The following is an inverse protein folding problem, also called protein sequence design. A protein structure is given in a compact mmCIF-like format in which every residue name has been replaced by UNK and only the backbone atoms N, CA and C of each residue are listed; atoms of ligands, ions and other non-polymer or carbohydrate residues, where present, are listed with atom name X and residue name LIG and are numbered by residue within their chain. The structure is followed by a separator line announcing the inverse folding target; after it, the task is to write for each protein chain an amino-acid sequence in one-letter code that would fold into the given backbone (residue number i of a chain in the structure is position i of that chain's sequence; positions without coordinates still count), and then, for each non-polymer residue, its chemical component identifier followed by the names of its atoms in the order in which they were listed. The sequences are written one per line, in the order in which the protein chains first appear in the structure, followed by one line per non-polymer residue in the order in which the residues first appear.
data_IF_533626232904
#
_entry.id   IF_533626232904
#
_cell.length_a   1.000
_cell.length_b   1.000
_cell.length_c   1.000
_cell.angle_alpha   90.00
_cell.angle_beta   90.00
_cell.angle_gamma   90.00
#
_symmetry.space_group_name_H-M   'P 1'
#
loop_
_entity.id
_entity.type
_entity.pdbx_description
1 polymer ?
#
# COMPACT_ATOMS: atom_id res chain seq x y z
N UNK A 1 13.35 -15.29 14.24
CA UNK A 1 13.97 -15.41 13.43
C UNK A 1 14.94 -13.85 12.54
N UNK A 2 14.45 -13.03 12.70
CA UNK A 2 14.77 -11.20 12.54
C UNK A 2 15.97 -10.92 13.18
N UNK A 3 16.63 -11.50 14.36
CA UNK A 3 17.57 -11.18 14.84
C UNK A 3 19.20 -11.37 14.27
N UNK A 4 18.96 -12.77 14.76
CA UNK A 4 19.92 -13.69 13.28
C UNK A 4 20.35 -12.99 11.99
N UNK A 5 19.29 -12.57 11.47
CA UNK A 5 19.12 -12.01 10.08
C UNK A 5 19.55 -10.36 10.18
N UNK A 6 19.94 -9.34 11.09
CA UNK A 6 19.72 -8.07 11.50
C UNK A 6 19.17 -7.67 10.76
N UNK A 7 18.05 -8.12 10.80
CA UNK A 7 16.08 -6.96 10.81
C UNK A 7 15.78 -6.32 12.04
N UNK A 8 15.83 -5.67 12.05
CA UNK A 8 15.57 -4.60 13.22
C UNK A 8 14.25 -3.61 13.13
N UNK A 9 14.25 -2.96 11.85
CA UNK A 9 13.69 -2.03 11.56
C UNK A 9 12.31 -3.15 11.65
N UNK A 10 11.28 -3.19 12.27
CA UNK A 10 9.79 -4.35 12.18
C UNK A 10 8.74 -3.52 12.35
N UNK A 11 7.91 -3.58 12.00
CA UNK A 11 6.50 -3.29 12.39
C UNK A 11 5.83 -4.75 12.21
N UNK A 12 4.95 -5.06 13.11
CA UNK A 12 3.67 -6.01 12.91
C UNK A 12 3.03 -5.98 13.83
N UNK A 13 1.70 -5.45 13.47
CA UNK A 13 0.72 -5.37 14.19
C UNK A 13 0.07 -6.45 15.22
N UNK A 14 -0.93 -6.00 15.99
CA UNK A 14 -1.00 -7.15 16.99
C UNK A 14 -2.39 -6.60 17.62
N UNK A 15 -3.19 -7.80 17.86
CA UNK A 15 -4.54 -7.88 18.13
C UNK A 15 -4.66 -7.25 19.96
N UNK A 16 -5.26 -6.92 20.26
CA UNK A 16 -5.72 -6.65 21.95
C UNK A 16 -5.39 -7.28 22.64
N UNK A 17 -5.01 -8.52 22.66
CA UNK A 17 -4.05 -9.59 23.40
C UNK A 17 -2.90 -9.63 23.04
N UNK A 18 -2.73 -9.21 22.43
CA UNK A 18 -0.86 -8.82 21.55
C UNK A 18 -0.58 -9.82 20.70
N UNK A 19 -1.25 -10.42 20.11
CA UNK A 19 -1.09 -11.22 18.92
C UNK A 19 -0.95 -10.55 17.52
N UNK A 20 0.34 -11.28 17.35
CA UNK A 20 0.96 -10.67 16.05
C UNK A 20 -0.26 -10.78 14.91
N UNK A 21 -0.68 -10.25 13.83
CA UNK A 21 -1.68 -10.64 12.53
C UNK A 21 -0.54 -11.29 11.99
N UNK A 22 -0.80 -12.73 12.23
CA UNK A 22 0.19 -14.43 11.86
C UNK A 22 0.10 -14.55 10.08
N UNK A 23 -0.60 -14.03 9.90
CA UNK A 23 -1.84 -13.88 8.24
C UNK A 23 -0.85 -12.72 7.25
N UNK A 24 -1.00 -11.84 7.74
CA UNK A 24 -0.38 -10.64 6.78
C UNK A 24 0.26 -9.11 8.10
N UNK A 25 0.31 -8.08 7.25
CA UNK A 25 0.55 -6.86 8.24
C UNK A 25 2.02 -6.49 8.56
N UNK A 26 2.71 -7.64 8.13
CA UNK A 26 4.36 -7.25 8.56
C UNK A 26 5.24 -6.43 7.80
N UNK A 27 5.15 -5.49 8.35
CA UNK A 27 6.09 -4.13 7.62
C UNK A 27 7.90 -4.26 7.78
N UNK A 28 8.49 -4.92 6.64
CA UNK A 28 10.10 -4.76 6.64
C UNK A 28 10.61 -3.66 5.24
N UNK A 29 11.99 -3.83 5.31
CA UNK A 29 12.22 -2.85 4.18
C UNK A 29 12.54 -4.04 3.21
N UNK A 30 12.44 -3.70 1.76
CA UNK A 30 12.59 -4.29 0.37
C UNK A 30 14.10 -5.45 0.72
N UNK A 31 14.86 -4.91 1.44
CA UNK A 31 16.01 -5.48 1.26
C UNK A 31 15.64 -6.13 2.51
N UNK A 32 15.44 -6.30 3.81
CA UNK A 32 14.85 -6.83 4.68
C UNK A 32 14.51 -7.93 4.19
N UNK A 33 13.20 -8.60 3.61
CA UNK A 33 12.28 -9.04 2.98
C UNK A 33 13.14 -9.81 2.03
N UNK A 34 14.34 -9.27 1.38
CA UNK A 34 15.61 -10.03 0.77
C UNK A 34 16.13 -10.87 1.54
N UNK A 35 16.33 -10.53 2.57
CA UNK A 35 17.07 -11.10 3.24
C UNK A 35 15.99 -13.09 3.74
N UNK A 36 14.98 -12.80 4.00
CA UNK A 36 14.41 -13.82 3.71
C UNK A 36 14.49 -14.72 3.11
N UNK A 37 14.11 -13.84 1.47
CA UNK A 37 14.24 -15.17 0.08
C UNK A 37 15.87 -15.42 0.09
N UNK A 38 16.67 -15.01 0.41
CA UNK A 38 18.19 -14.80 0.91
C UNK A 38 18.54 -16.52 1.62
N UNK A 39 17.66 -16.40 2.80
CA UNK A 39 18.30 -17.15 3.79
C UNK A 39 17.37 -18.74 3.29
N UNK A 40 16.09 -18.48 2.47
CA UNK A 40 15.46 -19.41 1.43
C UNK A 40 16.00 -20.21 0.54
N UNK A 41 17.08 -19.23 -0.50
CA UNK A 41 17.92 -19.70 -1.50
C UNK A 41 18.94 -20.32 -1.05
N UNK A 42 19.52 -19.97 0.26
CA UNK A 42 20.83 -20.67 0.94
C UNK A 42 20.39 -21.73 1.78
N UNK A 43 19.19 -22.80 1.44
CA UNK A 43 18.46 -23.61 2.39
C UNK A 43 18.56 -23.30 3.78
N UNK A 44 18.36 -22.09 4.12
CA UNK A 44 17.83 -21.58 5.22
C UNK A 44 19.15 -21.74 6.39
N UNK A 45 20.36 -20.80 5.56
CA UNK A 45 21.67 -20.73 5.78
C UNK A 45 22.02 -18.98 6.01
N UNK A 46 22.26 -18.85 7.03
CA UNK A 46 22.72 -16.95 7.19
C UNK A 46 23.99 -17.08 7.93
N UNK A 47 24.99 -16.22 7.09
CA UNK A 47 26.55 -16.19 7.34
C UNK A 47 26.90 -17.66 8.11
N UNK A 48 26.87 -18.74 7.73
CA UNK A 48 27.34 -19.41 8.07
C UNK A 48 26.83 -20.51 9.05
N UNK A 49 25.54 -19.79 9.44
CA UNK A 49 25.07 -20.74 10.59
C UNK A 49 23.22 -21.21 9.98
N UNK A 50 22.68 -22.35 10.46
CA UNK A 50 21.56 -23.07 10.09
C UNK A 50 20.53 -22.36 10.94
N UNK A 51 19.64 -21.27 10.30
CA UNK A 51 18.56 -20.90 11.22
C UNK A 51 17.36 -21.24 10.95
N UNK A 52 16.86 -21.80 9.92
CA UNK A 52 15.91 -22.67 9.31
C UNK A 52 16.53 -23.97 9.02
N UNK A 53 15.91 -25.35 9.38
CA UNK A 53 16.25 -25.86 8.86
C UNK A 53 16.39 -26.46 7.23
N UNK A 54 17.40 -27.46 6.46
CA UNK A 54 17.10 -27.42 5.24
C UNK A 54 16.32 -28.46 4.98
N UNK A 55 16.17 -29.18 5.98
CA UNK A 55 14.76 -29.76 5.23
C UNK A 55 13.56 -29.72 5.70
N UNK A 56 12.93 -28.58 6.07
CA UNK A 56 12.22 -27.51 6.42
C UNK A 56 12.16 -26.64 5.23
N UNK A 57 13.42 -26.09 4.38
CA UNK A 57 13.06 -25.45 3.15
C UNK A 57 12.43 -25.81 2.33
N UNK A 58 13.21 -27.43 2.24
CA UNK A 58 12.93 -27.75 1.04
C UNK A 58 11.21 -28.47 1.39
N UNK A 59 10.94 -28.87 2.55
CA UNK A 59 9.59 -29.23 2.40
C UNK A 59 8.35 -28.26 2.35
N UNK A 60 8.88 -27.03 2.87
CA UNK A 60 7.84 -25.82 3.05
C UNK A 60 7.36 -25.43 1.45
N UNK A 61 8.67 -25.15 1.04
CA UNK A 61 8.61 -24.77 -0.68
C UNK A 61 8.53 -25.74 -1.98
N UNK A 62 7.80 -27.09 -1.74
CA UNK A 62 7.22 -28.23 -2.21
C UNK A 62 5.49 -27.93 -2.18
N UNK A 63 4.89 -28.01 -3.56
CA UNK A 63 3.56 -28.71 -3.47
C UNK A 63 3.66 -29.36 -2.72
N UNK A 64 2.60 -29.14 -1.55
CA UNK A 64 1.15 -29.76 -1.12
C UNK A 64 -0.02 -30.00 -1.30
N UNK A 65 -0.60 -28.55 -2.62
CA UNK A 65 -2.16 -28.54 -3.32
C UNK A 65 -1.88 -27.57 -4.48
N UNK A 66 -2.72 -28.21 -5.44
CA UNK A 66 -2.97 -27.35 -6.13
C UNK A 66 -4.00 -26.03 -5.74
N UNK A 67 -4.08 -24.60 -6.21
CA UNK A 67 -5.04 -24.03 -6.34
C UNK A 67 -6.14 -23.96 -7.16
N UNK A 68 -7.23 -23.72 -6.95
CA UNK A 68 -8.65 -24.24 -8.00
C UNK A 68 -8.82 -23.20 -8.47
N UNK A 69 -7.66 -21.86 -8.77
CA UNK A 69 -8.29 -21.02 -9.88
C UNK A 69 -8.39 -21.57 -11.42
N UNK A 70 -9.39 -21.08 -11.73
CA UNK A 70 -9.82 -21.28 -13.38
C UNK A 70 -8.79 -20.85 -14.25
N UNK A 71 -7.91 -20.45 -14.59
CA UNK A 71 -7.23 -19.74 -15.47
C UNK A 71 -5.89 -19.85 -15.19
N UNK A 72 -6.02 -21.41 -16.23
CA UNK A 72 -4.91 -21.71 -17.32
C UNK A 72 -3.50 -22.27 -16.96
N UNK A 73 -3.58 -22.54 -15.32
CA UNK A 73 -2.49 -23.80 -14.65
C UNK A 73 -2.32 -23.01 -12.94
N UNK A 74 -2.62 -24.31 -12.65
CA UNK A 74 -3.50 -24.61 -10.94
C UNK A 74 -1.84 -23.92 -10.31
N UNK A 75 -1.43 -22.88 -9.92
CA UNK A 75 -0.60 -22.65 -9.13
C UNK A 75 -0.17 -23.91 -7.57
N UNK A 76 1.10 -24.01 -7.30
CA UNK A 76 1.20 -25.06 -6.32
C UNK A 76 0.81 -24.36 -5.25
N UNK A 77 0.68 -24.64 -3.90
CA UNK A 77 1.07 -24.33 -2.54
C UNK A 77 1.49 -24.93 -1.52
N UNK A 78 2.27 -24.59 -1.27
CA UNK A 78 3.35 -25.62 0.04
C UNK A 78 2.90 -24.84 1.22
N UNK A 79 4.09 -24.85 2.50
CA UNK A 79 3.77 -24.13 3.77
C UNK A 79 3.92 -22.77 3.63
N UNK A 80 2.96 -21.97 3.55
CA UNK A 80 2.96 -20.68 3.26
C UNK A 80 3.96 -19.81 1.83
N UNK A 81 3.90 -20.83 1.10
CA UNK A 81 4.35 -20.43 -0.30
C UNK A 81 3.95 -20.82 -1.82
N UNK A 82 3.60 -19.72 -2.58
CA UNK A 82 3.25 -20.31 -3.92
C UNK A 82 4.01 -20.54 -4.53
N UNK A 83 3.99 -21.48 -5.15
CA UNK A 83 4.83 -22.50 -6.11
C UNK A 83 4.25 -22.16 -7.75
N UNK A 84 4.68 -21.53 -8.66
CA UNK A 84 4.35 -21.28 -9.82
C UNK A 84 4.29 -22.07 -10.70
N UNK A 85 3.49 -23.07 -11.34
CA UNK A 85 3.25 -23.65 -12.10
C UNK A 85 3.12 -23.67 -13.79
N UNK A 86 4.49 -23.57 -14.00
CA UNK A 86 4.61 -22.75 -15.47
C UNK A 86 5.65 -23.01 -16.25
N UNK A 87 5.69 -23.14 -17.32
CA UNK A 87 7.41 -23.18 -17.70
C UNK A 87 8.77 -22.68 -17.86
N UNK A 88 8.35 -21.84 -17.21
CA UNK A 88 9.60 -20.63 -16.57
C UNK A 88 10.53 -21.65 -15.39
N UNK A 89 11.98 -21.50 -14.85
CA UNK A 89 12.70 -21.82 -13.90
C UNK A 89 11.99 -22.37 -12.69
N UNK A 90 12.00 -23.07 -12.13
CA UNK A 90 11.55 -23.63 -10.71
C UNK A 90 11.82 -22.10 -9.56
N UNK A 91 10.30 -22.04 -9.11
CA UNK A 91 10.05 -20.46 -8.37
C UNK A 91 9.05 -20.87 -7.18
N UNK A 92 9.43 -20.34 -6.04
CA UNK A 92 8.88 -20.17 -4.86
C UNK A 92 8.12 -18.48 -4.47
N UNK A 93 6.92 -18.38 -4.15
CA UNK A 93 7.03 -16.93 -3.82
C UNK A 93 6.10 -16.66 -2.58
N UNK A 94 6.45 -15.94 -1.65
CA UNK A 94 5.83 -15.54 -0.64
C UNK A 94 4.80 -14.12 -1.48
N UNK A 95 3.41 -14.45 -1.70
CA UNK A 95 2.57 -13.37 -2.21
C UNK A 95 1.60 -12.36 -1.64
N UNK A 96 1.60 -11.24 -1.32
CA UNK A 96 0.54 -10.69 -0.72
C UNK A 96 -0.17 -9.72 -1.78
N UNK A 97 -1.45 -9.08 -0.80
CA UNK A 97 -2.12 -8.21 -2.03
C UNK A 97 -1.67 -7.12 -2.67
N UNK A 98 -1.85 -6.00 -3.44
CA UNK A 98 -1.10 -5.39 -4.23
C UNK A 98 0.18 -5.41 -4.72
N UNK A 99 0.28 -6.70 -5.26
CA UNK A 99 2.18 -7.20 -5.95
C UNK A 99 3.06 -6.91 -4.31
N UNK A 100 2.87 -7.46 -3.16
CA UNK A 100 4.06 -7.58 -2.38
C UNK A 100 4.33 -9.18 -2.75
N UNK A 101 5.73 -9.03 -3.07
CA UNK A 101 6.26 -10.09 -3.77
C UNK A 101 7.68 -10.68 -2.77
N UNK A 102 8.05 -11.58 -2.46
CA UNK A 102 9.68 -12.43 -2.22
C UNK A 102 9.64 -13.45 -3.36
N UNK A 103 9.82 -13.36 -4.51
CA UNK A 103 9.90 -14.32 -5.37
C UNK A 103 11.68 -15.21 -5.61
N UNK A 104 11.91 -16.09 -4.99
CA UNK A 104 13.18 -17.08 -5.03
C UNK A 104 13.20 -17.74 -6.15
N UNK A 105 14.54 -17.93 -7.24
CA UNK A 105 15.01 -18.57 -7.98
C UNK A 105 16.11 -19.13 -7.61
N UNK A 106 16.00 -20.51 -7.38
CA UNK A 106 17.50 -21.11 -6.84
C UNK A 106 18.18 -21.57 -7.87
N UNK A 107 17.81 -21.82 -9.40
CA UNK A 107 18.30 -22.31 -10.38
C UNK A 107 19.53 -20.83 -11.02
N UNK A 108 18.84 -19.65 -11.11
CA UNK A 108 19.28 -18.35 -11.33
C UNK A 108 19.95 -17.78 -10.30
N UNK A 109 19.90 -18.14 -8.82
CA UNK A 109 20.56 -17.55 -7.76
C UNK A 109 19.94 -16.39 -7.33
N UNK A 110 18.26 -16.06 -7.70
CA UNK A 110 17.91 -14.46 -7.71
C UNK A 110 17.19 -14.58 -6.75
N UNK A 111 16.70 -13.19 -6.11
CA UNK A 111 15.69 -13.16 -5.32
C UNK A 111 15.14 -11.62 -6.00
N UNK A 112 13.92 -11.75 -6.18
CA UNK A 112 13.05 -10.35 -6.89
C UNK A 112 11.98 -9.85 -5.39
N UNK A 113 12.39 -8.75 -5.06
CA UNK A 113 11.62 -8.51 -3.91
C UNK A 113 10.28 -7.19 -4.66
N UNK A 114 9.50 -7.37 -4.47
CA UNK A 114 8.35 -6.11 -5.08
C UNK A 114 7.69 -5.24 -3.73
N UNK A 115 7.87 -3.96 -3.36
CA UNK A 115 6.84 -3.42 -2.46
C UNK A 115 5.99 -2.58 -2.60
N UNK A 116 4.96 -2.16 -2.69
CA UNK A 116 4.09 -1.14 -3.18
C UNK A 116 3.03 -1.34 -3.93
N UNK A 117 2.26 -0.37 -3.79
CA UNK A 117 0.51 -0.90 -4.13
C UNK A 117 0.50 -0.01 -5.41
N UNK A 118 -0.99 -0.70 -6.57
CA UNK A 118 -1.40 0.05 -7.48
C UNK A 118 -0.34 -0.14 -9.01
N UNK A 119 0.09 -1.04 -9.17
CA UNK A 119 0.77 -1.78 -10.35
C UNK A 119 0.71 -3.21 -10.77
N UNK A 120 0.65 -4.09 -11.64
CA UNK A 120 0.69 -5.55 -11.70
C UNK A 120 2.26 -5.75 -12.20
N UNK A 121 2.33 -6.83 -11.99
CA UNK A 121 3.63 -7.27 -12.40
C UNK A 121 4.07 -7.81 -13.32
N UNK A 122 3.06 -7.69 -14.05
CA UNK A 122 2.98 -7.92 -15.97
C UNK A 122 3.82 -6.19 -16.18
N UNK A 123 3.28 -5.58 -15.40
CA UNK A 123 3.61 -3.68 -15.93
C UNK A 123 5.18 -2.97 -15.63
N UNK A 124 5.92 -4.24 -14.46
CA UNK A 124 7.14 -4.16 -13.62
C UNK A 124 7.78 -5.17 -14.31
N UNK A 125 7.43 -6.25 -14.67
CA UNK A 125 8.59 -7.46 -15.07
C UNK A 125 8.98 -7.76 -16.57
N UNK A 126 9.08 -6.35 -17.71
CA UNK A 126 9.81 -6.18 -18.64
C UNK A 126 10.67 -5.84 -18.09
N UNK A 127 10.72 -4.89 -17.77
CA UNK A 127 11.91 -3.89 -16.90
C UNK A 127 12.99 -5.17 -15.88
N UNK A 128 12.34 -5.68 -15.18
CA UNK A 128 13.05 -6.58 -14.67
C UNK A 128 14.32 -7.51 -15.25
N UNK A 129 13.16 -8.16 -16.31
CA UNK A 129 13.82 -9.20 -17.24
C UNK A 129 15.19 -7.91 -17.95
N UNK A 130 14.72 -6.97 -18.54
CA UNK A 130 15.66 -6.23 -19.45
C UNK A 130 16.86 -6.18 -18.30
N UNK A 131 16.61 -6.33 -16.44
CA UNK A 131 17.71 -5.81 -16.35
C UNK A 131 18.75 -6.88 -15.96
N UNK A 132 18.47 -8.44 -16.01
CA UNK A 132 18.95 -9.49 -15.79
C UNK A 132 19.86 -9.77 -17.56
N UNK A 133 21.06 -9.01 -17.09
CA UNK A 133 21.82 -8.67 -18.31
C UNK A 133 23.55 -9.79 -18.03
N UNK A 134 23.40 -10.60 -16.88
CA UNK A 134 24.86 -11.53 -17.07
C UNK A 134 24.38 -12.42 -15.79
N UNK A 135 24.76 -13.69 -15.86
CA UNK A 135 25.25 -14.23 -14.66
C UNK A 135 26.41 -14.37 -14.21
N UNK A 136 27.33 -13.57 -14.24
CA UNK A 136 28.49 -13.30 -13.80
C UNK A 136 28.77 -11.59 -14.04
N UNK A 137 29.27 -11.35 -12.71
CA UNK A 137 29.82 -9.30 -11.94
C UNK A 137 30.16 -8.74 -13.20
N UNK A 138 28.95 -7.62 -13.94
CA UNK A 138 29.33 -6.71 -14.49
C UNK A 138 30.45 -5.72 -14.32
N UNK A 139 30.67 -5.10 -15.09
CA UNK A 139 32.01 -4.45 -14.77
C UNK A 139 31.32 -2.84 -14.02
N UNK A 140 31.80 -2.23 -13.15
CA UNK A 140 31.31 -0.68 -12.90
C UNK A 140 30.80 0.20 -14.00
N UNK A 141 29.83 0.71 -13.87
CA UNK A 141 29.51 1.51 -14.61
C UNK A 141 29.24 3.32 -14.13
N UNK A 142 29.79 3.71 -13.65
CA UNK A 142 29.36 5.06 -12.91
C UNK A 142 28.83 6.36 -13.51
N UNK A 143 28.84 5.99 -14.95
CA UNK A 143 28.08 7.27 -14.99
C UNK A 143 26.58 6.61 -15.88
N UNK A 144 26.05 5.26 -15.50
CA UNK A 144 24.94 4.70 -15.33
C UNK A 144 24.49 4.94 -14.01
N UNK A 145 25.46 4.72 -13.16
CA UNK A 145 25.40 4.49 -11.24
C UNK A 145 24.61 6.07 -11.13
N UNK A 146 25.52 7.24 -11.72
CA UNK A 146 25.51 9.03 -11.79
C UNK A 146 23.44 8.96 -12.01
N UNK A 147 23.60 8.64 -13.35
CA UNK A 147 22.19 8.75 -14.16
C UNK A 147 20.94 8.49 -12.79
N UNK A 148 21.48 6.85 -12.29
CA UNK A 148 20.26 6.42 -11.18
C UNK A 148 20.26 7.41 -10.12
N UNK A 149 21.02 7.90 -9.24
CA UNK A 149 21.13 8.53 -8.39
C UNK A 149 20.77 10.15 -8.36
N UNK A 150 20.88 10.51 -9.98
CA UNK A 150 20.04 11.56 -9.97
C UNK A 150 18.56 11.45 -10.41
N UNK A 151 18.24 10.22 -10.60
CA UNK A 151 16.95 9.75 -10.58
C UNK A 151 16.48 9.83 -9.82
N UNK A 152 16.89 8.94 -8.53
CA UNK A 152 16.77 8.81 -7.37
C UNK A 152 16.44 9.96 -6.63
N UNK A 153 17.26 10.94 -6.63
CA UNK A 153 16.98 12.28 -5.57
C UNK A 153 16.28 13.24 -6.36
N UNK A 154 16.11 13.41 -7.78
CA UNK A 154 14.68 14.00 -8.51
C UNK A 154 13.73 13.38 -8.37
N UNK A 155 12.95 11.95 -7.86
CA UNK A 155 12.25 11.10 -7.71
C UNK A 155 11.63 11.19 -5.88
N UNK A 156 12.47 12.13 -5.30
CA UNK A 156 12.06 12.21 -3.88
C UNK A 156 11.77 13.49 -3.43
N UNK A 157 12.17 14.55 -4.33
CA UNK A 157 11.42 16.05 -4.16
C UNK A 157 9.80 16.29 -4.83
N UNK A 158 9.13 16.35 -3.76
CA UNK A 158 7.34 16.89 -4.11
C UNK A 158 7.44 17.74 -4.90
N UNK A 159 6.47 17.57 -5.81
CA UNK A 159 5.60 18.48 -7.08
C UNK A 159 5.72 19.21 -6.48
N UNK A 160 6.13 20.98 -8.08
CA UNK A 160 5.66 22.29 -7.55
C UNK A 160 4.73 22.62 -7.09
N UNK A 161 4.30 23.50 -5.86
CA UNK A 161 3.13 23.82 -5.12
C UNK A 161 2.22 24.46 -6.14
N UNK A 162 0.82 24.15 -6.53
CA UNK A 162 0.22 25.33 -7.46
C UNK A 162 -0.59 25.96 -5.95
N UNK A 163 -1.25 27.23 -7.06
CA UNK A 163 -1.91 28.48 -6.19
C UNK A 163 -3.24 27.50 -5.83
N UNK A 164 -3.23 27.80 -4.29
CA UNK A 164 -4.51 27.45 -4.04
C UNK A 164 -5.97 27.95 -4.74
N UNK A 165 -6.78 27.66 -5.31
CA UNK A 165 -8.02 27.96 -5.99
C UNK A 165 -8.35 28.70 -4.74
N UNK A 166 -9.30 30.33 -4.70
CA UNK A 166 -10.11 29.95 -3.42
C UNK A 166 -11.84 29.49 -3.08
N UNK A 167 -11.91 29.54 -2.22
CA UNK A 167 -13.08 27.92 -1.55
C UNK A 167 -14.41 28.67 -2.27
N UNK A 168 -15.09 28.15 -2.66
CA UNK A 168 -16.48 27.78 -3.34
C UNK A 168 -17.33 28.06 -1.82
N UNK A 169 -18.61 28.58 -2.20
CA UNK A 169 -19.62 28.70 -1.42
C UNK A 169 -20.10 27.90 -0.24
N UNK A 170 -19.77 26.27 -0.90
CA UNK A 170 -20.24 25.36 -0.38
C UNK A 170 -19.23 25.03 0.49
N UNK A 171 -17.81 25.02 0.77
CA UNK A 171 -16.26 25.33 1.07
C UNK A 171 -16.97 25.68 2.81
N UNK A 172 -17.52 26.76 2.53
CA UNK A 172 -17.78 27.95 3.64
C UNK A 172 -19.53 26.96 4.52
N UNK A 173 -20.15 26.60 3.51
CA UNK A 173 -21.02 25.55 3.98
C UNK A 173 -21.32 24.46 4.83
N UNK A 174 -19.84 24.12 4.61
CA UNK A 174 -19.52 22.83 5.62
C UNK A 174 -18.77 22.58 6.41
N UNK A 175 -18.07 23.51 6.55
CA UNK A 175 -16.66 23.82 6.82
C UNK A 175 -16.87 23.63 8.91
N UNK A 176 -16.08 22.31 8.99
CA UNK A 176 -15.99 21.93 10.56
C UNK A 176 -17.17 21.19 10.56
N UNK A 177 -18.71 20.94 9.81
CA UNK A 177 -19.52 20.35 9.67
C UNK A 177 -19.43 18.61 9.75
N UNK A 178 -20.05 17.97 10.66
CA UNK A 178 -20.38 16.66 10.68
C UNK A 178 -21.42 15.61 9.91
N UNK A 179 -21.02 14.90 8.62
CA UNK A 179 -22.08 14.02 7.89
C UNK A 179 -22.22 12.86 8.67
N UNK A 180 -23.33 12.53 9.01
CA UNK A 180 -23.28 11.25 9.87
C UNK A 180 -23.82 10.11 7.94
N UNK A 181 -22.77 8.99 8.16
CA UNK A 181 -23.04 8.43 7.05
C UNK A 181 -23.82 7.26 6.70
N UNK A 182 -24.54 7.07 5.84
CA UNK A 182 -25.76 5.40 4.97
C UNK A 182 -24.60 4.76 5.73
N UNK A 183 -25.47 3.56 6.03
CA UNK A 183 -25.00 2.15 6.01
C UNK A 183 -24.14 1.62 4.68
N UNK A 184 -22.68 1.41 5.02
CA UNK A 184 -21.66 1.47 4.12
C UNK A 184 -20.98 0.13 3.97
N UNK A 185 -19.86 -0.40 2.96
CA UNK A 185 -19.33 -1.42 3.36
C UNK A 185 -18.08 -1.36 3.66
N UNK A 186 -17.48 -0.53 4.33
CA UNK A 186 -16.24 -0.01 5.46
C UNK A 186 -16.65 0.36 6.78
N UNK A 187 -18.17 0.27 6.90
CA UNK A 187 -18.66 0.36 8.52
C UNK A 187 -17.96 1.89 9.00
N UNK A 188 -17.80 3.06 7.76
CA UNK A 188 -17.79 4.15 8.60
C UNK A 188 -18.94 4.89 8.85
N UNK A 189 -18.59 5.62 9.80
CA UNK A 189 -19.77 6.32 10.58
C UNK A 189 -20.34 7.33 9.93
N UNK A 190 -19.20 8.46 10.09
CA UNK A 190 -19.04 9.63 10.11
C UNK A 190 -18.15 10.64 9.00
N UNK A 191 -17.97 11.55 8.66
CA UNK A 191 -17.48 12.24 7.51
C UNK A 191 -17.28 13.83 8.41
N UNK A 192 -15.82 14.74 8.39
CA UNK A 192 -15.91 16.11 8.06
C UNK A 192 -14.82 16.57 7.45
N UNK A 193 -15.02 17.81 7.06
CA UNK A 193 -14.10 18.59 6.44
C UNK A 193 -14.01 20.12 7.29
N UNK A 194 -12.38 19.98 7.37
CA UNK A 194 -12.87 21.53 7.44
C UNK A 194 -11.28 22.59 7.27
N UNK A 195 -11.28 23.84 6.62
CA UNK A 195 -10.58 24.45 5.50
C UNK A 195 -10.01 25.19 6.18
N UNK A 196 -8.44 25.47 5.78
CA UNK A 196 -7.76 26.71 6.17
C UNK A 196 -7.07 27.52 5.01
N UNK A 197 -7.76 28.18 4.39
CA UNK A 197 -7.42 28.60 2.99
C UNK A 197 -6.16 29.58 3.18
N UNK A 198 -5.46 30.01 4.21
CA UNK A 198 -4.19 30.78 4.62
C UNK A 198 -3.36 29.89 4.63
N UNK A 199 -2.78 28.65 4.76
CA UNK A 199 -2.36 27.25 4.89
C UNK A 199 -2.72 26.98 3.27
N UNK A 200 -3.71 26.66 2.47
CA UNK A 200 -3.73 25.98 1.96
C UNK A 200 -3.93 24.51 1.96
N UNK A 201 -4.68 24.30 3.34
CA UNK A 201 -4.53 22.95 3.68
C UNK A 201 -6.35 22.74 4.01
N UNK A 202 -6.61 21.40 4.35
CA UNK A 202 -8.26 20.88 4.52
C UNK A 202 -7.37 19.41 5.73
N UNK A 203 -8.32 19.53 6.72
CA UNK A 203 -8.67 18.56 7.33
C UNK A 203 -9.53 17.20 7.32
N UNK A 204 -9.36 16.20 6.75
CA UNK A 204 -10.74 15.21 6.63
C UNK A 204 -10.40 14.20 7.44
N UNK A 205 -11.56 14.35 8.15
CA UNK A 205 -12.16 13.34 9.37
C UNK A 205 -13.04 11.97 9.16
N UNK A 206 -12.67 11.01 9.19
CA UNK A 206 -13.51 9.87 9.09
C UNK A 206 -14.08 8.91 10.28
N UNK A 207 -15.03 8.88 10.46
CA UNK A 207 -15.37 8.30 11.93
C UNK A 207 -15.77 6.99 11.71
N UNK A 208 -14.96 5.91 12.68
CA UNK A 208 -14.74 4.33 12.48
C UNK A 208 -16.08 4.20 14.04
N UNK A 209 -15.99 2.93 13.95
CA UNK A 209 -16.73 2.07 15.20
C UNK A 209 -15.77 2.28 16.24
N UNK A 210 -16.45 1.67 17.27
CA UNK A 210 -16.16 2.31 18.65
C UNK A 210 -15.07 3.80 18.91
N UNK A 211 -16.19 4.73 18.51
CA UNK A 211 -15.54 6.27 19.05
C UNK A 211 -13.78 6.38 17.91
N UNK A 212 -13.58 5.66 17.48
CA UNK A 212 -12.45 5.78 16.46
C UNK A 212 -12.79 6.80 15.50
N UNK A 213 -11.64 7.21 15.17
CA UNK A 213 -11.34 8.75 14.40
C UNK A 213 -9.77 8.52 13.55
N UNK A 214 -10.32 8.49 12.20
CA UNK A 214 -8.59 8.80 10.81
C UNK A 214 -8.93 10.29 10.88
N UNK A 215 -7.62 10.66 10.91
CA UNK A 215 -7.40 12.03 10.34
C UNK A 215 -6.37 12.36 9.00
N UNK A 216 -6.63 12.64 8.52
CA UNK A 216 -5.81 13.12 7.47
C UNK A 216 -6.02 14.57 7.09
N UNK A 217 -4.57 14.90 6.84
CA UNK A 217 -4.13 16.16 6.46
C UNK A 217 -4.08 16.43 4.73
N UNK A 218 -5.15 17.38 4.49
CA UNK A 218 -4.99 17.26 2.73
C UNK A 218 -4.40 18.04 2.33
N UNK A 219 -3.25 18.86 1.65
CA UNK A 219 -2.80 20.08 0.52
C UNK A 219 -3.86 20.18 -0.79
N UNK A 220 -4.21 21.70 -0.78
CA UNK A 220 -4.87 22.02 -1.27
C UNK A 220 -4.50 22.57 -2.85
N UNK A 221 -2.49 22.52 -2.62
CA UNK A 221 -1.45 23.41 -3.69
C UNK A 221 -1.32 22.22 -4.68
N UNK A 222 -2.17 20.89 -4.87
CA UNK A 222 -1.19 19.44 -5.36
C UNK A 222 -0.35 19.16 -4.63
N UNK A 223 0.26 19.51 -3.36
CA UNK A 223 1.25 18.87 -2.52
C UNK A 223 0.75 17.83 -1.67
N UNK A 224 1.00 16.95 -1.68
CA UNK A 224 0.54 16.25 -0.20
C UNK A 224 1.01 16.44 1.06
N UNK A 225 0.41 16.64 1.72
CA UNK A 225 0.37 16.61 3.46
C UNK A 225 0.26 15.46 4.05
N UNK A 226 1.40 15.30 5.21
CA UNK A 226 1.71 13.74 5.69
C UNK A 226 0.96 14.02 7.17
N UNK A 227 -0.14 12.87 7.35
CA UNK A 227 -0.63 12.62 8.50
C UNK A 227 -0.21 11.17 9.17
N UNK A 228 -0.26 11.02 10.67
CA UNK A 228 -0.70 9.41 10.76
C UNK A 228 -1.08 8.34 10.02
N UNK A 229 -1.52 7.36 9.48
CA UNK A 229 -2.48 6.52 8.85
C UNK A 229 -2.45 5.32 9.85
N UNK A 230 -2.87 4.23 9.67
CA UNK A 230 -2.80 3.14 9.93
C UNK A 230 -1.33 2.55 10.71
N UNK A 231 -1.41 2.09 11.61
CA UNK A 231 -0.02 1.56 12.58
C UNK A 231 0.63 2.64 12.69
N UNK A 232 0.42 3.90 12.84
CA UNK A 232 1.04 5.12 12.78
C UNK A 232 2.28 5.21 11.92
N UNK A 233 1.84 4.19 10.39
CA UNK A 233 3.02 4.65 9.83
C UNK A 233 2.15 6.17 8.48
N UNK A 234 3.21 6.34 7.66
CA UNK A 234 2.65 7.78 6.82
C UNK A 234 1.57 7.43 6.19
N UNK A 235 0.45 8.34 6.17
CA UNK A 235 -0.49 8.45 5.26
C UNK A 235 -0.13 10.24 4.56
N UNK A 236 -0.21 10.19 3.20
CA UNK A 236 -0.36 11.49 2.22
C UNK A 236 -1.16 11.57 2.11
N UNK A 237 -1.81 12.95 1.93
CA UNK A 237 -3.59 13.55 1.63
C UNK A 237 -2.81 14.82 0.77
N UNK A 238 -3.95 14.52 -0.21
CA UNK A 238 -3.82 15.62 -0.86
C UNK A 238 -5.36 16.46 -1.41
N UNK A 239 -6.38 17.03 -1.28
CA UNK A 239 -7.57 17.52 -2.08
C UNK A 239 -7.55 18.98 -2.97
N UNK A 240 -8.58 18.27 -3.93
CA UNK A 240 -9.17 19.78 -4.54
C UNK A 240 -10.47 19.84 -4.72
N UNK A 241 -11.13 21.09 -5.16
CA UNK A 241 -12.47 21.34 -5.45
C UNK A 241 -12.15 21.62 -7.14
N UNK A 242 -13.56 20.51 -7.23
CA UNK A 242 -13.27 20.26 -8.87
C UNK A 242 -14.51 20.70 -9.72
N UNK A 243 -15.56 21.22 -8.82
CA UNK A 243 -16.78 22.02 -8.95
C UNK A 243 -17.21 22.57 -7.74
N UNK A 244 -18.08 23.67 -7.81
CA UNK A 244 -18.86 24.89 -6.50
C UNK A 244 -19.28 23.79 -5.63
N UNK A 245 -19.66 22.18 -5.68
CA UNK A 245 -20.36 21.18 -4.95
C UNK A 245 -19.34 19.91 -4.87
N UNK A 246 -18.17 19.88 -5.57
CA UNK A 246 -17.55 18.24 -5.48
C UNK A 246 -16.32 18.65 -5.24
N UNK A 247 -15.71 18.10 -3.70
CA UNK A 247 -14.57 17.88 -3.47
C UNK A 247 -13.67 16.28 -3.50
N UNK A 248 -12.71 16.67 -4.21
CA UNK A 248 -11.98 15.29 -4.29
C UNK A 248 -10.69 15.17 -3.18
N UNK A 249 -10.78 14.05 -2.12
CA UNK A 249 -9.34 13.42 -1.19
C UNK A 249 -9.21 12.76 -2.07
N UNK A 250 -7.63 12.53 -1.98
CA UNK A 250 -6.38 11.67 -2.69
C UNK A 250 -5.48 11.43 -1.19
N UNK A 251 -5.79 10.13 -0.46
CA UNK A 251 -5.15 9.47 0.50
C UNK A 251 -4.27 8.42 0.40
N UNK A 252 -3.41 8.46 0.35
CA UNK A 252 -2.00 7.18 -0.09
C UNK A 252 -1.87 6.95 1.44
N UNK A 253 -1.75 5.58 1.55
CA UNK A 253 -1.19 5.31 2.93
C UNK A 253 0.36 4.79 2.36
N UNK A 254 0.91 5.59 2.20
CA UNK A 254 2.01 5.23 1.68
C UNK A 254 3.04 4.33 2.29
N UNK A 255 3.21 3.60 3.51
CA UNK A 255 3.69 2.81 3.47
C UNK A 255 3.35 1.23 3.76
N UNK A 256 1.44 1.61 3.02
CA UNK A 256 0.62 0.27 3.28
C UNK A 256 0.07 0.53 1.50
N UNK A 257 -0.50 -1.11 1.54
CA UNK A 257 -0.85 -0.70 -0.48
C UNK A 257 -2.01 0.00 -0.34
N UNK A 258 -2.47 0.29 -0.18
CA UNK A 258 -4.47 1.43 -0.49
C UNK A 258 -3.99 2.77 -0.59
N UNK A 259 -4.49 3.00 -1.67
CA UNK A 259 -4.66 4.21 -2.08
C UNK A 259 -6.54 5.10 -2.53
N UNK A 260 -6.72 5.56 -1.75
CA UNK A 260 -7.98 6.11 -1.98
C UNK A 260 -8.43 7.57 -2.90
N UNK A 261 -9.10 7.45 -3.67
CA UNK A 261 -9.81 8.76 -4.55
C UNK A 261 -11.14 8.66 -3.88
N UNK A 262 -11.26 9.43 -3.08
CA UNK A 262 -13.15 9.73 -2.29
C UNK A 262 -13.22 11.26 -2.90
N UNK A 263 -14.57 10.82 -3.89
CA UNK A 263 -15.45 11.80 -3.91
C UNK A 263 -16.46 12.20 -3.41
N UNK A 264 -16.89 13.76 -2.70
CA UNK A 264 -17.60 13.95 -1.40
C UNK A 264 -18.43 14.57 -2.98
N UNK A 265 -19.51 14.67 -3.08
CA UNK A 265 -20.52 15.66 -4.06
C UNK A 265 -21.81 15.97 -2.88
N UNK A 266 -21.89 17.41 -2.57
CA UNK A 266 -22.61 18.02 -1.91
C UNK A 266 -23.87 18.96 -2.22
N UNK A 267 -25.03 18.67 -1.79
CA UNK A 267 -25.92 18.79 -2.05
C UNK A 267 -26.75 19.21 -0.69
N UNK A 268 -27.15 20.10 -0.54
CA UNK A 268 -27.75 20.42 0.75
C UNK A 268 -27.37 20.02 1.90
N UNK A 269 -28.06 19.23 2.47
CA UNK A 269 -27.86 18.68 3.71
C UNK A 269 -27.34 17.21 3.42
N UNK A 270 -27.25 16.58 2.04
CA UNK A 270 -26.71 15.57 1.92
C UNK A 270 -25.04 15.56 1.19
N UNK A 271 -24.84 14.75 1.45
CA UNK A 271 -23.53 14.11 0.16
C UNK A 271 -23.29 12.84 -0.11
N UNK A 272 -22.82 12.54 -1.34
CA UNK A 272 -22.24 11.20 -1.87
C UNK A 272 -21.08 11.19 -2.06
N UNK A 273 -20.57 9.80 -1.53
CA UNK A 273 -19.42 9.67 -1.29
C UNK A 273 -19.61 8.77 -2.45
N UNK A 274 -18.35 9.04 -3.71
CA UNK A 274 -17.62 7.73 -4.48
C UNK A 274 -16.19 7.49 -4.08
N UNK A 275 -16.35 6.29 -3.35
CA UNK A 275 -14.75 5.80 -3.02
C UNK A 275 -14.12 4.83 -4.05
N UNK A 276 -12.76 5.13 -4.34
CA UNK A 276 -11.90 3.88 -5.75
C UNK A 276 -10.74 3.97 -4.99
N UNK A 277 -10.59 2.50 -4.12
CA UNK A 277 -9.67 1.81 -4.07
C UNK A 277 -8.83 0.88 -5.14
N UNK A 278 -7.99 1.16 -6.06
CA UNK A 278 -7.31 0.05 -7.33
C UNK A 278 -7.06 -1.49 -6.14
N UNK A 279 -6.75 -1.46 -4.80
CA UNK A 279 -6.14 -2.35 -4.10
C UNK A 279 -7.06 -3.49 -3.52
N UNK A 280 -8.34 -3.39 -3.24
CA UNK A 280 -9.48 -4.28 -3.16
C UNK A 280 -10.64 -3.66 -3.05
N UNK A 281 -11.24 -2.46 -2.48
CA UNK A 281 -12.98 -2.29 -2.44
C UNK A 281 -13.21 -2.34 -3.91
N UNK A 282 -12.22 -1.94 -5.24
CA UNK A 282 -12.85 -1.71 -5.86
C UNK A 282 -13.41 -0.29 -6.17
N UNK A 283 -15.05 0.02 -6.64
CA UNK A 283 -15.49 1.77 -6.63
C UNK A 283 -16.82 1.41 -5.77
N UNK A 284 -16.92 2.06 -4.59
CA UNK A 284 -17.85 2.04 -3.70
C UNK A 284 -18.64 3.46 -3.76
N UNK A 285 -20.20 3.23 -3.58
CA UNK A 285 -20.67 4.40 -3.55
C UNK A 285 -21.63 4.81 -2.29
N UNK A 286 -22.08 5.51 -1.26
CA UNK A 286 -22.75 5.74 -0.23
C UNK A 286 -23.15 7.30 -0.16
N UNK A 287 -24.33 7.16 0.75
CA UNK A 287 -24.50 8.80 0.89
C UNK A 287 -24.16 9.15 2.65
N UNK A 288 -24.76 10.09 2.61
CA UNK A 288 -25.10 10.79 4.24
C UNK A 288 -25.51 11.94 4.01
N UNK A 289 -25.83 12.47 5.65
CA UNK A 289 -26.28 13.43 5.69
C UNK A 289 -26.01 14.35 7.13
N UNK A 290 -25.79 15.54 7.00
CA UNK A 290 -25.59 16.20 7.93
C UNK A 290 -26.24 16.21 9.58
N UNK A 291 -25.25 16.17 10.15
CA UNK A 291 -25.90 15.99 12.06
C UNK A 291 -27.14 16.85 12.11
N UNK A 292 -27.81 16.39 12.95
CA UNK A 292 -29.30 16.99 13.10
C UNK A 292 -29.98 17.19 12.18
N UNK A 293 -29.96 16.60 10.80
CA UNK A 293 -31.24 16.91 9.73
C UNK A 293 -32.44 15.74 9.85
N UNK A 294 -33.50 16.16 9.77
CA UNK A 294 -34.34 15.15 10.00
C UNK A 294 -34.58 14.82 8.73
N UNK A 295 -35.14 13.19 8.93
CA UNK A 295 -36.13 12.66 7.67
C UNK A 295 -37.29 13.62 6.87
N UNK A 296 -37.14 14.28 5.80
CA UNK A 296 -38.73 14.64 5.40
C UNK A 296 -39.55 13.34 4.53
#
# INVERSE_FOLDING_TARGET
LFKPLGISNVIWPADQQGNNHGWGDLHLTPHDMAKFGYLYLNNGTWNGKQIVPAEWVEKSTQIHVLSLAEDNGSDGYGYQWWIPNDDLPERYEARGRGTQLITVVPELNLIVVTTGGGFDMDEVAPFLVASLKSDQPLPENPAAYGRLQENINAAAEPPEPEPVKPLPEMAKKIDGKTYVLDSNPLDLQSLSLTFDEEKGEALFRVGLPENQTLEFLLGLDNVSRFSPGEYGLPAAGKGSWESDNVFVAYVDEVANVNHYKVTHTFQDDRVTIQLQDPTWYGNVEFGGRLEGSSEQ
#
